data_IF_384992734954
#
_entry.id   IF_384992734954
#
_cell.length_a   1.000
_cell.length_b   1.000
_cell.length_c   1.000
_cell.angle_alpha   90.00
_cell.angle_beta   90.00
_cell.angle_gamma   90.00
#
_symmetry.space_group_name_H-M   'P 1'
#
loop_
_entity.id
_entity.type
_entity.pdbx_description
1 polymer ?
#
# COMPACT_ATOMS: atom_id res chain seq x y z
N UNK A 1 24.05 -39.74 25.24
CA UNK A 1 24.99 -40.53 24.65
C UNK A 1 24.51 -39.76 23.15
N UNK A 2 26.01 -39.41 22.34
CA UNK A 2 25.45 -39.00 21.20
C UNK A 2 25.06 -39.35 20.04
N UNK A 3 25.12 -39.21 18.97
CA UNK A 3 24.91 -39.23 17.11
C UNK A 3 24.40 -38.53 16.91
N UNK A 4 25.35 -37.20 16.28
CA UNK A 4 25.09 -36.45 15.34
C UNK A 4 24.62 -36.95 13.84
N UNK A 5 24.18 -36.37 12.98
CA UNK A 5 23.31 -36.38 11.75
C UNK A 5 23.93 -35.10 11.36
N UNK A 6 24.63 -34.89 10.45
CA UNK A 6 25.51 -34.21 9.75
C UNK A 6 24.59 -33.52 7.80
N UNK A 7 23.75 -32.22 7.87
CA UNK A 7 23.41 -32.09 6.47
C UNK A 7 24.32 -31.28 5.92
N UNK A 8 24.68 -31.74 5.00
CA UNK A 8 25.81 -31.21 3.57
C UNK A 8 24.52 -30.12 2.67
N UNK A 9 24.24 -29.15 2.81
CA UNK A 9 24.11 -28.31 2.04
C UNK A 9 24.72 -27.49 1.38
N UNK A 10 24.78 -27.65 -0.20
CA UNK A 10 25.80 -26.80 -1.08
C UNK A 10 25.44 -25.68 -1.27
N UNK A 11 25.60 -24.74 -0.73
CA UNK A 11 25.43 -23.56 -1.82
C UNK A 11 25.64 -22.59 -3.01
N UNK A 12 25.27 -23.13 -3.96
CA UNK A 12 25.91 -22.21 -5.63
C UNK A 12 25.14 -21.40 -5.80
N UNK A 13 25.30 -19.89 -5.34
CA UNK A 13 24.83 -18.95 -5.59
C UNK A 13 25.54 -18.51 -7.37
N UNK A 14 24.70 -18.50 -8.30
CA UNK A 14 24.83 -18.07 -9.71
C UNK A 14 24.25 -16.86 -9.35
N UNK A 15 25.47 -15.57 -9.67
CA UNK A 15 24.91 -14.59 -9.71
C UNK A 15 25.32 -13.79 -11.21
N UNK A 16 24.45 -13.84 -11.80
CA UNK A 16 25.11 -13.26 -13.54
C UNK A 16 24.97 -11.96 -13.64
N UNK A 17 25.80 -10.98 -13.79
CA UNK A 17 26.19 -9.56 -13.65
C UNK A 17 26.17 -9.24 -15.02
N UNK A 18 25.75 -8.61 -15.81
CA UNK A 18 25.26 -8.05 -16.91
C UNK A 18 26.03 -6.54 -17.05
N UNK A 19 27.79 -6.91 -17.10
CA UNK A 19 28.13 -5.53 -17.51
C UNK A 19 28.38 -5.04 -18.93
N UNK A 20 28.07 -4.47 -19.95
CA UNK A 20 27.54 -4.04 -20.78
C UNK A 20 29.36 -3.12 -21.19
N UNK A 21 30.50 -3.93 -21.73
CA UNK A 21 31.11 -2.92 -22.33
C UNK A 21 32.55 -3.72 -22.96
N UNK A 22 32.35 -3.74 -24.45
CA UNK A 22 33.49 -4.04 -25.42
C UNK A 22 32.95 -4.30 -26.42
N UNK A 23 33.56 -3.56 -27.48
CA UNK A 23 34.67 -3.29 -27.87
C UNK A 23 35.01 -2.39 -29.30
N UNK A 24 35.26 -1.12 -29.54
CA UNK A 24 35.57 -0.86 -30.92
C UNK A 24 36.91 -1.37 -31.37
N UNK A 25 36.91 -1.68 -32.65
CA UNK A 25 37.97 -1.47 -33.62
C UNK A 25 37.70 -1.97 -35.32
N UNK A 26 37.57 -0.56 -35.89
CA UNK A 26 38.28 -0.44 -37.40
C UNK A 26 37.85 -1.69 -38.37
N UNK A 27 37.64 -0.56 -39.85
CA UNK A 27 37.77 -0.55 -41.22
C UNK A 27 36.98 -1.17 -41.99
N UNK A 28 36.26 -1.00 -43.14
CA UNK A 28 36.56 -0.31 -44.16
C UNK A 28 35.56 0.44 -44.77
N UNK A 29 35.94 1.49 -44.94
CA UNK A 29 35.66 2.40 -47.02
C UNK A 29 34.51 2.30 -47.24
N UNK A 30 33.78 3.88 -47.61
CA UNK A 30 33.20 4.16 -48.82
C UNK A 30 31.56 4.91 -48.75
N UNK A 31 31.45 6.18 -48.86
CA UNK A 31 31.09 6.88 -49.25
C UNK A 31 30.17 7.84 -49.43
N UNK A 32 30.80 8.90 -49.96
CA UNK A 32 29.48 10.44 -50.29
C UNK A 32 29.21 11.75 -49.30
N UNK A 33 29.56 12.72 -49.45
CA UNK A 33 29.65 14.07 -49.75
C UNK A 33 28.37 14.72 -48.88
N UNK A 34 28.23 15.34 -48.23
CA UNK A 34 28.12 16.94 -48.13
C UNK A 34 28.04 17.97 -47.42
N UNK A 35 29.03 19.10 -47.36
CA UNK A 35 28.90 20.46 -47.00
C UNK A 35 27.56 20.33 -45.99
N UNK A 36 28.20 21.65 -44.30
CA UNK A 36 28.64 23.19 -45.25
C UNK A 36 29.24 23.17 -42.94
N UNK A 37 30.40 23.77 -42.79
CA UNK A 37 30.92 24.73 -42.06
C UNK A 37 30.65 25.90 -41.70
N UNK A 38 30.67 25.88 -40.67
CA UNK A 38 30.62 27.50 -39.81
C UNK A 38 30.86 27.39 -38.28
N UNK A 39 31.92 27.23 -37.81
CA UNK A 39 32.56 27.52 -36.36
C UNK A 39 32.62 29.45 -36.33
N UNK A 40 32.19 29.93 -35.06
CA UNK A 40 33.39 30.95 -34.71
C UNK A 40 33.11 30.61 -32.59
N UNK A 41 33.93 30.85 -32.36
CA UNK A 41 34.34 30.80 -30.85
C UNK A 41 35.38 32.41 -30.70
N UNK A 42 34.69 32.58 -29.71
CA UNK A 42 35.81 33.58 -28.80
C UNK A 42 34.79 34.62 -27.40
N UNK A 43 35.69 34.12 -25.87
CA UNK A 43 36.76 34.44 -25.48
C UNK A 43 36.16 36.04 -25.19
N UNK A 44 36.24 36.65 -23.44
CA UNK A 44 37.59 35.97 -22.50
C UNK A 44 36.81 37.10 -21.26
N UNK A 45 36.50 36.89 -20.10
CA UNK A 45 37.47 37.29 -18.85
C UNK A 45 36.67 38.59 -17.86
N UNK A 46 36.38 38.70 -17.12
CA UNK A 46 37.44 39.62 -15.77
C UNK A 46 36.36 40.83 -15.48
N UNK A 47 36.16 41.50 -14.21
CA UNK A 47 36.25 41.23 -12.93
C UNK A 47 35.39 41.91 -12.22
N UNK A 48 34.78 41.31 -11.14
CA UNK A 48 34.41 42.30 -9.90
C UNK A 48 33.73 43.77 -9.74
N UNK A 49 32.24 43.22 -8.73
CA UNK A 49 31.91 44.13 -7.94
C UNK A 49 31.48 43.05 -6.79
N UNK A 50 31.81 43.84 -5.36
CA UNK A 50 31.32 42.84 -4.05
C UNK A 50 29.88 43.96 -3.51
N UNK A 51 28.90 42.95 -3.02
CA UNK A 51 28.08 43.49 -1.97
C UNK A 51 27.02 42.34 -1.35
N UNK A 52 27.27 41.59 -0.59
CA UNK A 52 26.44 41.60 0.82
C UNK A 52 25.16 40.78 0.82
N UNK A 53 25.41 40.19 1.67
CA UNK A 53 24.40 39.49 2.72
C UNK A 53 23.84 37.98 3.36
N UNK A 54 24.15 37.82 4.22
CA UNK A 54 23.51 36.58 5.21
C UNK A 54 23.57 35.72 4.41
N UNK A 55 24.26 34.78 4.85
CA UNK A 55 23.93 33.25 4.96
C UNK A 55 23.43 32.84 6.22
N UNK A 56 22.11 32.71 7.03
CA UNK A 56 21.95 32.16 7.82
C UNK A 56 21.81 30.31 7.13
N UNK A 57 22.14 29.17 7.59
CA UNK A 57 21.80 28.18 8.12
C UNK A 57 20.78 27.84 8.78
N UNK A 58 19.85 27.65 8.21
CA UNK A 58 18.63 27.20 9.24
C UNK A 58 18.49 25.48 9.03
N UNK A 59 19.07 25.11 10.07
CA UNK A 59 19.03 23.63 10.49
C UNK A 59 17.70 22.67 10.07
N UNK A 60 17.47 21.86 8.87
CA UNK A 60 16.73 21.12 8.45
C UNK A 60 16.36 20.17 9.43
N UNK A 61 15.11 20.29 10.32
CA UNK A 61 14.80 19.85 11.26
C UNK A 61 14.40 17.81 11.26
N UNK A 62 15.84 17.67 11.17
CA UNK A 62 15.36 15.99 11.38
C UNK A 62 14.43 15.10 12.84
N UNK A 63 13.05 15.40 12.29
CA UNK A 63 12.37 14.55 13.01
C UNK A 63 12.27 13.12 12.77
N UNK A 64 13.12 13.24 14.10
CA UNK A 64 13.42 11.81 14.63
C UNK A 64 12.34 10.63 13.75
N UNK A 65 13.02 9.79 12.95
CA UNK A 65 12.46 8.34 12.81
C UNK A 65 12.90 7.18 14.02
N UNK A 66 11.94 7.06 14.45
CA UNK A 66 12.33 6.17 15.61
C UNK A 66 12.22 4.68 14.77
N UNK A 67 13.82 4.22 14.82
CA UNK A 67 13.60 3.08 14.14
C UNK A 67 13.33 1.87 15.71
N UNK A 68 12.56 1.53 15.43
CA UNK A 68 12.26 0.51 16.56
C UNK A 68 12.55 -1.13 16.10
N UNK A 69 14.09 -0.73 16.73
CA UNK A 69 14.95 -2.49 16.75
C UNK A 69 14.70 -2.87 17.02
N UNK A 70 14.18 -3.99 17.02
CA UNK A 70 13.72 -5.43 17.07
C UNK A 70 14.68 -5.79 17.85
N UNK A 71 14.29 -5.66 19.15
CA UNK A 71 15.21 -6.08 20.42
C UNK A 71 14.82 -7.72 20.43
N UNK A 72 15.52 -9.02 20.21
CA UNK A 72 15.40 -9.98 20.09
C UNK A 72 15.92 -10.29 21.72
N UNK A 73 15.55 -9.73 22.92
CA UNK A 73 15.69 -10.32 24.08
C UNK A 73 14.29 -10.97 24.66
N UNK A 74 14.38 -12.63 24.68
CA UNK A 74 13.26 -13.40 25.80
C UNK A 74 13.99 -12.78 27.17
N UNK A 75 13.02 -11.80 27.65
CA UNK A 75 12.05 -11.15 28.86
C UNK A 75 11.07 -12.40 28.78
N UNK A 76 11.36 -12.94 29.96
CA UNK A 76 9.87 -13.65 30.55
C UNK A 76 9.01 -12.90 30.95
N UNK A 77 8.54 -12.05 30.32
CA UNK A 77 7.12 -10.97 30.28
C UNK A 77 5.78 -11.98 30.21
N UNK A 78 4.97 -11.46 30.92
CA UNK A 78 4.13 -11.91 31.47
C UNK A 78 3.09 -12.25 30.22
N UNK A 79 2.46 -13.10 29.27
CA UNK A 79 2.42 -13.17 28.22
C UNK A 79 0.90 -12.67 27.81
N UNK A 80 0.73 -11.49 26.82
CA UNK A 80 -0.33 -10.55 27.03
C UNK A 80 -1.70 -11.69 27.02
N UNK A 81 -2.60 -10.79 27.67
CA UNK A 81 -3.72 -11.94 27.14
C UNK A 81 -4.41 -11.18 26.65
N UNK A 82 -5.32 -11.75 26.03
CA UNK A 82 -6.22 -11.66 24.72
C UNK A 82 -7.23 -10.57 25.01
N UNK A 83 -6.87 -9.58 24.20
CA UNK A 83 -8.52 -8.40 24.54
C UNK A 83 -10.05 -8.81 23.68
N UNK A 84 -10.69 -8.60 24.75
CA UNK A 84 -11.79 -8.74 23.70
C UNK A 84 -12.83 -7.71 23.01
N UNK A 85 -13.36 -8.40 22.18
CA UNK A 85 -13.75 -7.35 21.08
C UNK A 85 -14.45 -6.34 21.20
N UNK A 86 -15.15 -6.33 22.37
CA UNK A 86 -15.64 -5.46 22.71
C UNK A 86 -14.98 -3.81 22.86
N UNK A 87 -13.51 -3.91 22.82
CA UNK A 87 -12.48 -3.06 23.35
C UNK A 87 -12.58 -2.32 21.56
N UNK A 88 -12.61 -2.70 20.27
CA UNK A 88 -12.27 -2.39 19.20
C UNK A 88 -12.78 -1.27 18.94
N UNK A 89 -14.29 -0.66 19.23
CA UNK A 89 -14.37 0.60 18.76
C UNK A 89 -13.42 1.40 19.00
N UNK A 90 -12.92 1.59 20.43
CA UNK A 90 -11.77 2.43 20.96
C UNK A 90 -10.63 2.37 20.36
N UNK A 91 -10.36 1.78 19.59
CA UNK A 91 -9.02 1.66 18.98
C UNK A 91 -8.98 2.23 17.89
N UNK A 92 -10.12 2.21 17.08
CA UNK A 92 -10.01 3.24 15.87
C UNK A 92 -9.88 4.52 16.19
N UNK A 93 -9.22 5.33 15.54
CA UNK A 93 -8.61 6.77 15.62
C UNK A 93 -9.78 7.95 14.91
N UNK A 94 -9.82 7.83 13.50
CA UNK A 94 -10.55 8.74 13.11
C UNK A 94 -12.07 8.60 12.72
N UNK A 95 -12.56 7.80 13.08
CA UNK A 95 -14.40 7.37 13.13
C UNK A 95 -15.18 8.39 13.24
N UNK A 96 -15.03 9.39 13.59
CA UNK A 96 -15.80 10.64 14.08
C UNK A 96 -15.55 11.50 13.31
N UNK A 97 -14.56 11.97 12.50
CA UNK A 97 -14.06 12.99 11.82
C UNK A 97 -13.69 12.22 10.04
N UNK A 98 -13.52 11.20 9.82
CA UNK A 98 -13.75 10.38 8.43
C UNK A 98 -14.56 10.99 7.80
N UNK A 99 -13.79 11.12 6.83
CA UNK A 99 -14.52 11.44 5.13
C UNK A 99 -15.68 10.28 5.17
N UNK A 100 -15.09 8.98 4.20
CA UNK A 100 -16.25 8.19 4.55
C UNK A 100 -16.25 7.01 5.57
N UNK A 101 -17.46 6.74 6.46
CA UNK A 101 -17.96 6.18 7.38
C UNK A 101 -18.91 5.11 6.87
N UNK A 102 -18.80 3.85 6.91
CA UNK A 102 -19.65 2.73 6.34
C UNK A 102 -21.65 2.67 7.14
N UNK A 103 -22.33 3.11 6.19
CA UNK A 103 -23.54 3.03 6.60
C UNK A 103 -23.99 1.64 5.92
N UNK A 104 -24.96 0.64 7.02
CA UNK A 104 -25.61 -0.75 6.61
C UNK A 104 -26.31 -0.92 5.56
N UNK A 105 -26.88 0.35 4.88
CA UNK A 105 -27.44 0.07 3.48
C UNK A 105 -26.93 0.23 2.79
N UNK A 106 -25.38 0.68 3.02
CA UNK A 106 -24.64 0.82 1.50
C UNK A 106 -24.75 -0.42 0.51
N UNK A 107 -24.42 -0.45 -0.88
CA UNK A 107 -24.04 -1.30 -1.18
C UNK A 107 -22.81 -1.49 -1.71
N UNK A 108 -21.65 -2.16 -1.26
CA UNK A 108 -20.28 -1.95 -1.64
C UNK A 108 -20.33 -2.04 -3.26
N UNK A 109 -21.13 -2.46 -4.30
CA UNK A 109 -20.67 -2.60 -5.16
C UNK A 109 -20.98 -1.34 -5.77
N UNK A 110 -21.05 -0.11 -5.13
CA UNK A 110 -21.00 1.28 -5.85
C UNK A 110 -20.16 1.94 -5.66
N UNK A 111 -19.27 1.25 -5.06
CA UNK A 111 -18.10 2.25 -4.53
C UNK A 111 -16.43 1.08 -4.80
N UNK A 112 -16.39 -0.35 -4.45
CA UNK A 112 -15.54 -1.14 -4.20
C UNK A 112 -15.95 -2.07 -4.80
N UNK A 113 -14.71 -2.84 -6.15
CA UNK A 113 -14.36 -3.53 -6.97
C UNK A 113 -12.98 -4.61 -6.27
N UNK A 114 -13.11 -5.80 -6.73
CA UNK A 114 -11.87 -6.38 -7.28
C UNK A 114 -10.80 -5.81 -8.05
N UNK A 115 -9.98 -5.82 -8.36
CA UNK A 115 -8.41 -5.96 -9.61
C UNK A 115 -8.72 -6.99 -9.90
N UNK A 116 -9.93 -7.41 -11.07
CA UNK A 116 -9.77 -8.60 -11.66
C UNK A 116 -10.03 -8.47 -12.84
N UNK A 117 -9.33 -8.90 -13.90
CA UNK A 117 -10.05 -9.16 -15.45
C UNK A 117 -10.72 -10.07 -15.82
N UNK A 118 -11.22 -10.60 -14.74
CA UNK A 118 -11.95 -12.15 -14.71
C UNK A 118 -11.17 -13.26 -15.27
N UNK A 119 -9.89 -13.18 -15.46
CA UNK A 119 -8.87 -14.04 -15.84
C UNK A 119 -8.40 -15.25 -14.74
N UNK A 120 -7.79 -14.81 -13.98
CA UNK A 120 -7.29 -15.53 -12.36
C UNK A 120 -6.11 -16.38 -12.57
N UNK A 121 -5.40 -15.99 -13.86
CA UNK A 121 -3.91 -16.17 -14.31
C UNK A 121 -2.84 -15.87 -13.60
N UNK A 122 -2.99 -14.89 -12.68
CA UNK A 122 -2.55 -14.83 -11.40
C UNK A 122 -2.69 -15.24 -9.90
N UNK A 123 -1.93 -14.87 -9.54
CA UNK A 123 -2.26 -14.95 -7.73
C UNK A 123 -3.10 -13.97 -7.14
N UNK A 124 -4.18 -13.27 -7.75
CA UNK A 124 -5.36 -12.66 -7.74
C UNK A 124 -6.28 -13.75 -7.19
N UNK A 125 -7.27 -13.10 -6.42
CA UNK A 125 -8.65 -13.63 -5.35
C UNK A 125 -9.85 -12.51 -5.67
N UNK A 126 -10.77 -13.73 -5.74
CA UNK A 126 -11.76 -13.51 -5.32
C UNK A 126 -12.39 -12.53 -4.30
N UNK A 127 -12.90 -11.49 -4.45
CA UNK A 127 -13.48 -10.93 -2.95
C UNK A 127 -15.15 -10.58 -2.94
N UNK A 128 -15.53 -10.73 -1.65
CA UNK A 128 -17.01 -11.04 -1.80
C UNK A 128 -16.95 -9.98 -0.72
N UNK A 129 -17.62 -8.57 -1.31
CA UNK A 129 -17.81 -7.43 -0.34
C UNK A 129 -19.38 -7.26 0.34
N UNK A 130 -19.22 -6.60 1.60
CA UNK A 130 -20.81 -6.61 2.73
C UNK A 130 -20.30 -5.65 3.35
N UNK A 131 -21.14 -4.85 3.81
CA UNK A 131 -21.24 -3.93 5.31
C UNK A 131 -21.80 -5.20 6.41
N UNK A 132 -20.61 -5.11 7.02
CA UNK A 132 -21.35 -5.72 8.60
C UNK A 132 -20.71 -4.92 9.62
N UNK A 133 -21.59 -5.00 10.78
CA UNK A 133 -21.39 -4.27 11.95
C UNK A 133 -21.03 -5.15 12.82
N UNK A 134 -19.69 -4.73 13.28
CA UNK A 134 -18.89 -5.08 14.30
C UNK A 134 -18.67 -4.36 15.98
N UNK A 135 -19.12 -5.33 16.90
CA UNK A 135 -19.20 -4.16 17.99
C UNK A 135 -20.03 -2.52 17.45
N UNK A 136 -20.99 -2.44 17.24
CA UNK A 136 -21.70 -1.16 16.79
C UNK A 136 -21.26 -0.52 15.41
N UNK A 137 -19.95 -1.00 15.10
CA UNK A 137 -19.42 -0.24 13.80
C UNK A 137 -19.69 -0.78 12.72
N UNK A 138 -20.51 -0.13 11.82
CA UNK A 138 -20.82 -0.49 10.28
C UNK A 138 -19.27 -0.57 9.77
N UNK A 139 -18.69 -1.65 9.24
CA UNK A 139 -17.46 -1.67 8.23
C UNK A 139 -17.68 -2.41 6.92
N UNK A 140 -17.03 -2.07 6.06
CA UNK A 140 -16.75 -2.68 4.52
C UNK A 140 -15.82 -4.20 4.94
N UNK A 141 -16.96 -5.12 4.99
CA UNK A 141 -16.02 -6.55 5.05
C UNK A 141 -15.47 -7.03 3.78
N UNK A 142 -14.22 -7.80 3.73
CA UNK A 142 -13.49 -8.14 2.71
C UNK A 142 -13.85 -9.51 2.82
N UNK A 143 -14.29 -10.38 2.14
CA UNK A 143 -13.79 -12.08 2.71
C UNK A 143 -13.29 -12.47 1.54
N UNK A 144 -11.65 -12.92 1.68
CA UNK A 144 -11.48 -13.23 0.73
C UNK A 144 -12.13 -15.04 0.13
N UNK A 145 -12.07 -15.17 -1.15
CA UNK A 145 -12.76 -16.69 -0.90
C UNK A 145 -11.80 -17.89 -2.05
N UNK A 146 -10.56 -17.14 -2.67
CA UNK A 146 -9.69 -17.94 -3.14
C UNK A 146 -8.68 -18.70 -2.56
N UNK A 147 -8.10 -20.03 -2.54
CA UNK A 147 -7.49 -20.84 -2.12
C UNK A 147 -6.37 -20.44 -3.12
N UNK A 148 -5.09 -20.80 -2.66
CA UNK A 148 -3.97 -21.11 -3.42
C UNK A 148 -3.83 -22.82 -4.45
N UNK A 149 -4.31 -23.35 -3.60
CA UNK A 149 -4.77 -24.79 -3.86
C UNK A 149 -5.50 -25.52 -2.73
N UNK A 150 -6.75 -25.72 -3.80
CA UNK A 150 -7.98 -26.27 -3.18
C UNK A 150 -8.04 -27.73 -2.55
N UNK A 151 -6.63 -28.68 -3.39
CA UNK A 151 -6.06 -29.80 -2.32
C UNK A 151 -5.62 -29.57 -1.16
N UNK A 152 -4.67 -27.94 -1.12
CA UNK A 152 -3.87 -28.31 -0.30
C UNK A 152 -4.29 -26.53 0.60
N UNK A 153 -5.71 -26.45 1.59
CA UNK A 153 -5.93 -25.42 1.96
C UNK A 153 -4.55 -24.89 3.27
N UNK A 154 -3.75 -25.58 3.13
CA UNK A 154 -2.66 -24.77 4.37
C UNK A 154 -1.30 -23.53 3.76
N UNK A 155 -1.75 -24.29 2.08
CA UNK A 155 -0.70 -22.61 1.46
C UNK A 155 -1.73 -21.63 1.50
N UNK A 156 -2.67 -21.42 2.04
CA UNK A 156 -3.10 -19.87 2.42
C UNK A 156 -4.17 -19.69 0.85
N UNK A 157 -4.53 -18.31 1.15
CA UNK A 157 -5.16 -17.74 -0.27
C UNK A 157 -4.55 -17.07 -0.90
N UNK A 158 -4.99 -16.85 -1.95
CA UNK A 158 -4.08 -15.59 -3.01
C UNK A 158 -4.91 -14.55 -2.60
N UNK A 159 -3.96 -13.65 -3.35
CA UNK A 159 -4.00 -12.16 -2.85
C UNK A 159 -5.18 -11.39 -3.39
N UNK A 160 -6.04 -10.95 -2.70
CA UNK A 160 -6.74 -9.75 -2.69
C UNK A 160 -6.76 -8.44 -3.15
N UNK A 161 -6.82 -8.24 -4.51
CA UNK A 161 -6.53 -6.63 -4.85
C UNK A 161 -7.91 -5.74 -4.76
N UNK A 162 -8.43 -5.02 -4.10
CA UNK A 162 -9.20 -4.19 -3.79
C UNK A 162 -9.27 -3.07 -4.18
N UNK A 163 -10.23 -2.49 -4.87
CA UNK A 163 -10.19 -0.90 -5.90
C UNK A 163 -11.34 -0.07 -5.20
N UNK A 164 -11.21 1.07 -4.25
CA UNK A 164 -11.98 1.80 -3.93
C UNK A 164 -11.96 3.15 -5.68
N UNK A 165 -13.14 3.06 -6.25
CA UNK A 165 -13.11 3.87 -7.49
C UNK A 165 -13.97 5.63 -6.94
N UNK A 166 -12.66 6.12 -6.68
CA UNK A 166 -12.57 7.47 -6.76
C UNK A 166 -13.49 8.51 -6.97
N UNK A 167 -14.16 8.14 -8.12
CA UNK A 167 -15.12 9.06 -9.23
C UNK A 167 -16.34 8.53 -8.61
N UNK A 168 -16.80 7.44 -7.98
CA UNK A 168 -17.81 7.08 -7.28
C UNK A 168 -17.69 7.60 -5.82
N UNK A 169 -17.22 7.92 -5.14
CA UNK A 169 -17.18 7.98 -3.52
C UNK A 169 -17.33 9.60 -3.79
N UNK A 170 -17.11 10.16 -4.55
CA UNK A 170 -17.11 11.75 -4.30
C UNK A 170 -18.19 12.49 -5.10
N UNK A 171 -19.05 11.02 -6.10
CA UNK A 171 -20.15 11.03 -7.35
C UNK A 171 -20.04 12.65 -7.93
N UNK A 172 -18.55 13.08 -8.69
CA UNK A 172 -18.40 13.75 -9.88
C UNK A 172 -18.55 15.54 -9.27
N UNK A 173 -18.13 15.23 -7.76
CA UNK A 173 -17.03 16.12 -6.94
C UNK A 173 -15.81 16.60 -7.74
N UNK A 174 -15.60 16.65 -8.69
CA UNK A 174 -14.86 17.17 -9.44
C UNK A 174 -13.40 17.86 -8.55
N UNK A 175 -14.34 19.50 -8.42
CA UNK A 175 -13.17 19.99 -7.56
C UNK A 175 -12.94 20.02 -6.57
N UNK A 176 -13.36 18.61 -5.75
CA UNK A 176 -13.00 18.07 -4.59
C UNK A 176 -12.21 17.35 -4.28
N UNK A 177 -12.59 16.23 -5.50
CA UNK A 177 -11.03 14.89 -5.70
C UNK A 177 -10.26 15.54 -6.44
N UNK A 178 -9.92 16.68 -6.99
CA UNK A 178 -8.78 16.88 -7.82
C UNK A 178 -7.94 17.43 -6.32
N UNK A 179 -8.43 17.87 -4.83
CA UNK A 179 -7.57 18.29 -3.80
C UNK A 179 -7.28 16.94 -3.13
N UNK A 180 -7.85 15.98 -3.10
CA UNK A 180 -7.26 14.47 -2.57
C UNK A 180 -5.93 14.34 -2.80
N UNK A 181 -5.20 14.85 -1.20
CA UNK A 181 -3.71 15.01 -1.65
C UNK A 181 -3.12 13.53 -0.07
N UNK A 182 -3.57 13.42 0.93
CA UNK A 182 -3.66 12.39 1.66
C UNK A 182 -5.11 11.23 2.04
N UNK A 183 -4.75 10.60 1.78
CA UNK A 183 -5.30 9.00 2.47
C UNK A 183 -5.24 8.24 3.76
N UNK A 184 -6.00 8.67 5.09
CA UNK A 184 -5.61 7.67 5.46
C UNK A 184 -7.38 6.61 5.80
N UNK A 185 -6.67 5.30 5.56
CA UNK A 185 -7.17 3.92 5.82
C UNK A 185 -7.48 3.30 7.17
N UNK A 186 -8.38 3.12 8.13
CA UNK A 186 -8.42 2.02 9.13
C UNK A 186 -8.77 0.85 8.87
N UNK A 187 -7.68 -0.19 8.74
CA UNK A 187 -8.19 -1.11 8.64
C UNK A 187 -8.72 -2.26 10.32
N UNK A 188 -9.51 -2.75 10.15
CA UNK A 188 -9.77 -3.91 11.12
C UNK A 188 -9.46 -5.52 10.47
N UNK A 189 -8.82 -6.65 11.39
CA UNK A 189 -8.55 -7.71 11.15
C UNK A 189 -8.89 -8.57 12.23
N UNK A 190 -9.90 -10.06 11.33
CA UNK A 190 -10.54 -10.54 12.85
C UNK A 190 -10.11 -12.02 12.38
N UNK A 191 -9.62 -13.14 13.24
CA UNK A 191 -9.50 -14.69 12.63
C UNK A 191 -11.21 -14.72 13.06
N UNK A 192 -11.03 -15.60 11.76
CA UNK A 192 -12.55 -16.48 11.27
C UNK A 192 -12.49 -18.03 11.53
N UNK A 193 -10.62 -18.40 11.77
CA UNK A 193 -10.63 -19.50 11.80
C UNK A 193 -9.31 -20.00 12.57
N UNK A 194 -8.88 -20.87 13.36
CA UNK A 194 -7.53 -21.53 14.17
C UNK A 194 -6.81 -21.53 12.87
N UNK A 195 -5.22 -20.98 13.28
CA UNK A 195 -4.50 -20.85 13.01
C UNK A 195 -3.62 -21.85 13.27
N UNK A 196 -2.66 -22.71 12.74
CA UNK A 196 -2.19 -23.76 12.93
C UNK A 196 -0.57 -23.59 12.79
N UNK A 197 0.35 -23.81 13.56
CA UNK A 197 1.80 -23.16 13.32
C UNK A 197 2.25 -24.68 13.08
N UNK A 198 3.66 -24.47 12.69
CA UNK A 198 4.79 -25.88 11.89
C UNK A 198 4.47 -26.76 13.21
N UNK A 199 4.44 -26.64 14.32
CA UNK A 199 4.46 -27.86 15.50
C UNK A 199 3.21 -28.00 15.93
N UNK A 200 2.23 -27.85 15.15
CA UNK A 200 0.73 -28.41 15.02
C UNK A 200 -0.29 -27.23 16.52
N UNK A 201 0.61 -26.29 17.16
CA UNK A 201 -0.30 -25.34 17.99
C UNK A 201 -1.12 -24.42 17.15
N UNK A 202 -2.35 -24.40 18.19
CA UNK A 202 -3.31 -23.98 17.10
C UNK A 202 -4.02 -22.71 17.95
N UNK A 203 -3.98 -21.59 17.01
CA UNK A 203 -4.26 -20.04 18.06
C UNK A 203 -5.32 -19.34 17.19
N UNK A 204 -6.25 -18.79 17.93
CA UNK A 204 -7.25 -18.34 17.20
C UNK A 204 -6.94 -16.98 17.24
N UNK A 205 -6.12 -16.39 15.82
CA UNK A 205 -5.26 -15.17 15.68
C UNK A 205 -5.77 -15.03 14.31
N UNK A 206 -5.34 -13.36 13.91
CA UNK A 206 -5.57 -13.04 12.59
C UNK A 206 -4.14 -13.19 11.11
N UNK A 207 -2.94 -13.16 12.37
CA UNK A 207 -1.49 -13.73 12.05
C UNK A 207 -1.17 -12.17 11.54
N UNK A 208 -0.56 -12.48 10.33
CA UNK A 208 0.31 -11.59 9.51
C UNK A 208 -0.90 -10.58 8.73
N UNK A 209 -0.79 -9.08 8.63
CA UNK A 209 -1.35 -8.22 7.51
C UNK A 209 -0.38 -7.34 7.10
N UNK A 210 0.29 -8.27 6.35
CA UNK A 210 0.75 -7.55 4.72
C UNK A 210 0.07 -6.66 4.12
N UNK A 211 0.91 -5.97 2.97
CA UNK A 211 0.41 -5.09 2.02
C UNK A 211 0.92 -3.95 1.45
N UNK A 212 -0.02 -3.81 -0.01
CA UNK A 212 0.67 -2.49 -0.18
C UNK A 212 -0.71 -1.31 -0.75
N UNK A 213 -0.35 -0.15 -0.45
CA UNK A 213 -1.40 1.01 -0.61
C UNK A 213 -0.83 1.27 -2.32
N UNK A 214 -1.46 1.34 -3.25
CA UNK A 214 -1.56 2.05 -4.89
C UNK A 214 -2.43 3.06 -4.95
N UNK A 215 -2.09 3.66 -5.88
CA UNK A 215 -3.37 4.55 -6.60
C UNK A 215 -2.58 4.75 -8.36
N UNK A 216 -3.75 5.59 -9.15
CA UNK A 216 -4.04 5.88 -10.53
C UNK A 216 -3.73 7.48 -10.04
N UNK A 217 -3.54 8.01 -9.43
CA UNK A 217 -3.71 9.44 -9.25
C UNK A 217 -2.69 10.31 -10.67
N UNK A 218 -3.35 10.89 -11.16
CA UNK A 218 -2.90 11.85 -12.55
C UNK A 218 -3.91 12.54 -13.63
N UNK A 219 -3.96 12.97 -14.32
CA UNK A 219 -4.16 13.73 -14.96
C UNK A 219 -4.10 13.26 -16.89
N UNK A 220 -3.90 12.27 -17.16
CA UNK A 220 -3.54 11.88 -18.64
C UNK A 220 -3.60 10.27 -18.64
N UNK A 221 -4.72 10.14 -19.25
CA UNK A 221 -5.03 8.93 -19.64
C UNK A 221 -4.38 7.80 -19.81
N UNK A 222 -3.28 8.69 -20.63
CA UNK A 222 -2.81 7.83 -21.74
C UNK A 222 -1.44 7.57 -20.68
N UNK A 223 -1.13 8.13 -19.68
CA UNK A 223 0.09 8.04 -18.67
C UNK A 223 -0.53 7.43 -17.12
N UNK A 224 -1.71 7.02 -16.96
CA UNK A 224 -2.29 6.54 -15.80
C UNK A 224 -1.57 4.76 -15.60
N UNK A 225 -0.97 4.52 -14.80
CA UNK A 225 -0.57 3.14 -14.28
C UNK A 225 -1.11 3.43 -12.90
N UNK A 226 -0.24 1.55 -12.50
CA UNK A 226 -0.29 1.87 -11.09
C UNK A 226 0.83 2.19 -10.23
N UNK A 227 0.80 3.06 -9.45
CA UNK A 227 2.22 3.23 -8.29
C UNK A 227 1.69 3.29 -7.25
N UNK A 228 2.87 2.47 -6.53
CA UNK A 228 2.88 2.53 -5.55
C UNK A 228 2.77 3.90 -4.55
N UNK A 229 2.13 3.42 -3.56
CA UNK A 229 2.54 4.77 -1.99
C UNK A 229 3.24 4.21 -0.86
N UNK A 230 2.44 3.13 -0.99
CA UNK A 230 3.63 2.01 0.20
C UNK A 230 3.36 1.14 0.33
N UNK A 231 4.53 0.59 0.06
CA UNK A 231 4.72 -1.34 -0.56
C UNK A 231 5.32 -2.11 1.17
N UNK A 232 5.44 -1.51 2.38
CA UNK A 232 5.90 -1.61 3.67
C UNK A 232 5.07 -2.03 4.80
N UNK A 233 3.53 -2.10 4.82
CA UNK A 233 2.56 -2.65 5.41
C UNK A 233 3.27 -3.96 5.71
N UNK A 234 3.18 -4.03 7.09
CA UNK A 234 3.97 -4.79 8.20
C UNK A 234 3.51 -5.41 9.34
N UNK A 235 2.19 -5.17 9.98
CA UNK A 235 1.66 -5.54 10.63
C UNK A 235 1.21 -6.79 10.98
N UNK A 236 1.04 -7.55 12.64
CA UNK A 236 0.77 -8.49 13.07
C UNK A 236 0.11 -8.37 14.23
N UNK A 237 -0.70 -9.77 14.54
CA UNK A 237 -1.35 -9.80 15.83
C UNK A 237 -1.49 -11.38 16.03
N UNK A 238 -0.76 -11.94 17.16
CA UNK A 238 -0.31 -13.38 17.34
C UNK A 238 -1.03 -13.37 18.67
N UNK A 239 -1.74 -13.00 19.81
CA UNK A 239 -2.27 -12.79 20.91
C UNK A 239 -3.79 -12.65 20.97
N UNK A 240 -4.19 -11.86 20.17
CA UNK A 240 -6.02 -11.49 20.37
C UNK A 240 -6.56 -11.76 18.92
N UNK A 241 -7.52 -11.67 19.03
CA UNK A 241 -8.58 -12.83 17.44
C UNK A 241 -8.69 -11.07 16.56
N UNK A 242 -8.07 -10.29 17.16
CA UNK A 242 -8.65 -9.17 16.34
C UNK A 242 -7.26 -8.06 16.36
N UNK A 243 -7.23 -7.29 15.04
CA UNK A 243 -6.13 -5.76 15.57
C UNK A 243 -6.85 -4.89 14.64
N UNK A 244 -6.79 -3.84 15.21
CA UNK A 244 -6.91 -2.31 14.17
C UNK A 244 -5.36 -2.30 13.51
N UNK A 245 -5.48 -0.86 12.52
CA UNK A 245 -4.49 -0.80 11.74
C UNK A 245 -4.63 0.80 11.11
N UNK A 246 -4.15 1.37 10.79
CA UNK A 246 -4.18 2.66 10.46
C UNK A 246 -2.99 3.06 9.13
N UNK A 247 -3.20 3.59 8.53
CA UNK A 247 -2.18 3.87 6.92
C UNK A 247 -2.50 5.32 6.87
N UNK A 248 -1.60 5.39 6.33
CA UNK A 248 -1.65 7.23 5.73
C UNK A 248 -0.58 7.10 4.59
N UNK A 249 -1.44 7.74 3.11
CA UNK A 249 -0.58 7.65 1.99
C UNK A 249 -0.80 9.09 1.57
N UNK A 250 0.27 9.32 0.43
CA UNK A 250 -0.28 10.83 0.19
C UNK A 250 -0.18 10.69 -1.62
N UNK A 251 -1.28 10.51 -2.11
CA UNK A 251 -1.35 9.77 -3.66
C UNK A 251 -1.27 11.00 -4.45
N UNK A 252 -1.56 12.36 -3.69
CA UNK A 252 -2.00 13.87 -4.31
C UNK A 252 0.03 13.97 -4.89
N UNK A 253 0.99 13.64 -4.33
CA UNK A 253 2.49 13.77 -4.39
C UNK A 253 2.50 13.10 -6.31
N UNK A 254 1.83 12.17 -7.13
CA UNK A 254 1.54 11.59 -8.14
C UNK A 254 0.79 12.43 -9.10
N UNK A 255 -0.18 13.47 -8.49
CA UNK A 255 -0.97 14.13 -8.99
C UNK A 255 -2.57 13.95 -8.77
N UNK A 256 -3.26 14.94 -8.90
CA UNK A 256 -4.95 14.94 -8.73
C UNK A 256 -5.45 13.60 -9.06
N UNK A 257 -6.87 13.20 -8.96
CA UNK A 257 -7.84 12.24 -9.24
C UNK A 257 -8.32 12.84 -10.49
N UNK A 258 -7.92 13.57 -11.59
CA UNK A 258 -8.97 13.90 -12.18
C UNK A 258 -8.73 13.64 -14.09
N UNK A 259 -8.32 13.00 -14.14
CA UNK A 259 -7.86 11.87 -16.05
C UNK A 259 -9.30 12.16 -16.44
N UNK A 260 -9.85 12.89 -17.60
CA UNK A 260 -10.69 12.83 -18.19
C UNK A 260 -11.47 11.58 -18.42
N UNK A 261 -12.80 11.20 -17.97
CA UNK A 261 -13.38 9.74 -19.10
C UNK A 261 -12.50 8.68 -18.61
N UNK A 262 -12.12 8.50 -17.39
CA UNK A 262 -10.68 7.28 -17.05
C UNK A 262 -11.12 6.86 -15.42
N UNK A 263 -12.00 6.03 -15.34
CA UNK A 263 -11.53 5.79 -13.58
C UNK A 263 -10.67 5.95 -13.04
N UNK A 264 -9.99 6.43 -11.87
CA UNK A 264 -9.07 6.21 -10.80
C UNK A 264 -9.33 5.37 -9.60
N UNK A 265 -8.34 4.58 -9.02
CA UNK A 265 -8.45 3.81 -8.22
C UNK A 265 -7.71 4.62 -7.01
N UNK A 266 -7.97 4.21 -5.94
CA UNK A 266 -7.27 3.65 -4.68
C UNK A 266 -7.32 2.62 -4.26
N UNK A 267 -6.06 1.44 -4.14
CA UNK A 267 -5.87 0.58 -4.61
C UNK A 267 -5.25 0.28 -2.70
N UNK A 268 -5.62 -1.36 -2.21
CA UNK A 268 -5.06 -2.29 -1.22
C UNK A 268 -4.85 -3.45 -2.08
N UNK A 269 -3.71 -3.65 -1.62
CA UNK A 269 -3.14 -5.42 -1.55
C UNK A 269 -2.69 -6.18 -0.58
N UNK A 270 -3.10 -7.66 -0.67
CA UNK A 270 -3.15 -7.93 0.90
C UNK A 270 -2.27 -9.54 0.60
N UNK A 271 -1.19 -9.45 1.35
CA UNK A 271 0.07 -10.92 0.92
C UNK A 271 0.30 -11.22 2.61
N UNK A 272 0.97 -12.68 2.29
CA UNK A 272 1.38 -13.43 3.43
C UNK A 272 0.19 -13.82 4.33
N UNK A 273 -0.86 -14.68 4.37
CA UNK A 273 -2.58 -14.62 4.52
C UNK A 273 -2.54 -15.89 5.17
N UNK A 274 -2.35 -16.44 6.87
CA UNK A 274 -2.18 -17.61 7.47
C UNK A 274 -2.67 -18.41 7.74
N UNK A 275 -4.60 -17.38 7.67
CA UNK A 275 -5.39 -17.83 8.01
C UNK A 275 -6.81 -17.52 6.99
N UNK A 276 -7.66 -18.01 7.01
CA UNK A 276 -9.11 -16.98 6.66
C UNK A 276 -8.97 -15.72 6.88
N UNK A 277 -8.64 -15.35 5.90
CA UNK A 277 -8.44 -13.72 5.53
C UNK A 277 -9.25 -12.81 5.69
N UNK A 278 -10.14 -12.76 5.93
CA UNK A 278 -11.23 -12.00 6.12
C UNK A 278 -10.60 -10.45 6.98
N UNK A 279 -10.98 -9.14 6.37
CA UNK A 279 -10.27 -7.93 6.49
C UNK A 279 -11.51 -7.07 6.38
N UNK A 280 -11.82 -6.20 7.50
CA UNK A 280 -12.66 -4.59 7.81
C UNK A 280 -12.03 -3.71 7.01
N UNK A 281 -12.27 -2.70 6.24
CA UNK A 281 -12.10 -1.09 6.15
C UNK A 281 -13.37 -0.57 7.57
N UNK A 282 -12.80 -0.01 7.88
CA UNK A 282 -13.34 0.92 9.09
C UNK A 282 -14.02 2.34 8.23
N UNK A 283 -12.93 2.81 8.10
CA UNK A 283 -13.07 4.25 7.32
C UNK A 283 -12.07 4.46 6.41
N UNK A 284 -12.38 5.71 5.70
CA UNK A 284 -11.32 6.38 4.90
C UNK A 284 -11.66 7.91 4.92
N UNK A 285 -10.30 8.49 5.29
CA UNK A 285 -9.90 10.05 5.35
C UNK A 285 -9.44 10.19 4.45
N UNK A 286 -10.15 11.68 3.12
CA UNK A 286 -9.33 12.21 2.50
C UNK A 286 -9.34 13.26 2.86
N UNK A 287 -7.84 14.08 2.55
CA UNK A 287 -7.50 15.53 3.25
C UNK A 287 -7.13 16.39 1.79
N UNK A 288 -7.28 17.41 1.66
CA UNK A 288 -6.45 18.03 1.51
C UNK A 288 -5.04 18.31 1.53
N UNK A 289 -3.88 19.19 0.49
CA UNK A 289 -2.96 19.57 0.78
C UNK A 289 -2.52 20.21 2.62
N UNK A 290 -3.36 20.95 2.86
CA UNK A 290 -3.25 21.93 4.06
C UNK A 290 -3.73 20.31 5.21
N UNK A 291 -4.13 19.61 5.12
CA UNK A 291 -4.69 18.52 5.91
C UNK A 291 -5.84 18.98 6.35
N UNK A 292 -6.80 19.67 5.66
CA UNK A 292 -8.65 19.51 6.17
C UNK A 292 -9.19 18.05 5.63
N UNK A 293 -10.18 17.58 6.42
CA UNK A 293 -10.82 16.71 5.43
C UNK A 293 -12.04 17.32 4.54
N UNK A 294 -11.70 16.33 3.59
CA UNK A 294 -12.66 16.62 2.54
C UNK A 294 -14.05 15.83 2.38
N UNK A 295 -15.08 16.22 2.15
CA UNK A 295 -16.32 15.49 2.05
C UNK A 295 -16.97 15.13 0.92
N UNK A 296 -17.22 13.90 1.31
CA UNK A 296 -17.73 12.29 0.07
C UNK A 296 -19.07 12.40 -0.16
N UNK A 297 -19.57 12.09 -1.13
CA UNK A 297 -21.03 11.43 -1.57
C UNK A 297 -21.86 10.45 -1.17
N UNK A 298 -20.80 9.64 -0.03
CA UNK A 298 -21.67 8.31 -0.07
C UNK A 298 -21.15 7.84 1.29
N UNK A 299 -21.71 7.23 2.57
CA UNK A 299 -21.39 7.09 3.88
C UNK A 299 -21.89 7.98 4.71
N UNK A 300 -22.07 7.74 6.03
CA UNK A 300 -22.71 8.38 7.01
C UNK A 300 -22.19 9.53 7.55
N UNK A 301 -21.30 10.28 6.67
CA UNK A 301 -21.05 11.60 6.81
C UNK A 301 -20.85 12.22 5.51
N UNK A 302 -21.66 11.66 4.54
CA UNK A 302 -22.24 12.34 3.10
C UNK A 302 -22.77 13.89 3.22
N UNK A 303 -21.94 14.74 2.54
CA UNK A 303 -22.57 15.85 2.56
C UNK A 303 -23.19 16.22 0.73
#
# INVERSE_FOLDING_TARGET
MKKFLACTVATIIAASMMTACGSDDSKDSSSKAAESTTTTAASSAAESATEESAAEESAADESATEESAADESAAEGEAAEPKPISEMPATLQDLETASLVFDTSMDPADFVKTMNEANFENDESDVKFSIEEVEGVPMLRCQVLTLKDEEDPSLGYKIPKIQFDMSKIFAGKTDTLDKVFTIDIEFMTKAVGNFVADDGTESLVPGNFMGALCSQAGEDPDKLGWKELDNQISESEWTSEWATYKFSVRPGLLGPFNAVDTPQYFTFLRWSIPNQADFYVADITFKDEDGNVLPVSIGAHAE
#
